data_IF_312605820151
#
_entry.id   IF_312605820151
#
_cell.length_a   1.000
_cell.length_b   1.000
_cell.length_c   1.000
_cell.angle_alpha   90.00
_cell.angle_beta   90.00
_cell.angle_gamma   90.00
#
_symmetry.space_group_name_H-M   'P 1'
#
loop_
_entity.id
_entity.type
_entity.pdbx_description
1 polymer ?
#
# COMPACT_ATOMS: atom_id res chain seq x y z
N UNK A 1 -13.63 11.70 -22.08
CA UNK A 1 -13.84 10.46 -21.99
C UNK A 1 -12.90 10.09 -20.55
N UNK A 2 -13.58 10.12 -19.10
CA UNK A 2 -11.84 9.52 -18.32
C UNK A 2 -12.51 8.23 -18.13
N UNK A 3 -11.06 7.46 -18.27
CA UNK A 3 -11.46 5.79 -18.31
C UNK A 3 -12.30 5.30 -17.09
N UNK A 4 -13.18 4.37 -16.72
CA UNK A 4 -13.40 3.51 -15.95
C UNK A 4 -12.47 2.93 -15.05
N UNK A 5 -12.28 3.31 -13.58
CA UNK A 5 -11.38 2.87 -12.36
C UNK A 5 -11.17 1.28 -12.71
N UNK A 6 -9.88 0.80 -12.55
CA UNK A 6 -9.30 -0.27 -12.41
C UNK A 6 -10.09 -1.36 -11.73
N UNK A 7 -10.35 -2.61 -12.25
CA UNK A 7 -11.04 -3.23 -10.93
C UNK A 7 -9.67 -3.96 -10.29
N UNK A 8 -10.13 -4.39 -9.00
CA UNK A 8 -9.02 -5.33 -8.45
C UNK A 8 -8.65 -6.10 -8.69
N UNK A 9 -7.12 -6.61 -8.82
CA UNK A 9 -6.04 -7.81 -9.07
C UNK A 9 -7.44 -9.13 -8.56
N UNK A 10 -8.38 -8.86 -8.17
CA UNK A 10 -9.20 -10.40 -7.62
C UNK A 10 -9.67 -10.44 -6.13
N UNK A 11 -10.16 -11.33 -5.37
CA UNK A 11 -10.89 -11.24 -4.02
C UNK A 11 -9.73 -10.84 -3.23
N UNK A 12 -10.01 -10.40 -2.25
CA UNK A 12 -8.77 -9.93 -1.39
C UNK A 12 -8.94 -11.41 -0.48
N UNK A 13 -7.25 -11.47 -0.31
CA UNK A 13 -6.72 -12.93 0.55
C UNK A 13 -7.10 -12.54 1.89
N UNK A 14 -7.16 -11.74 2.62
CA UNK A 14 -7.92 -11.59 3.56
C UNK A 14 -9.19 -10.42 3.82
N UNK A 15 -9.59 -10.77 4.78
CA UNK A 15 -11.21 -9.97 4.89
C UNK A 15 -10.64 -8.71 4.97
N UNK A 16 -11.46 -7.84 3.68
CA UNK A 16 -11.28 -6.66 3.81
C UNK A 16 -10.53 -5.41 4.79
N UNK A 17 -10.35 -4.60 5.19
CA UNK A 17 -10.01 -3.84 6.39
C UNK A 17 -10.26 -2.56 5.59
N UNK A 18 -10.75 -1.94 6.63
CA UNK A 18 -10.72 -0.26 5.70
C UNK A 18 -10.67 0.54 6.78
N UNK A 19 -9.88 2.10 5.95
CA UNK A 19 -9.35 2.90 6.66
C UNK A 19 -10.14 4.18 6.34
N UNK A 20 -10.23 4.91 6.84
CA UNK A 20 -10.81 6.33 6.16
C UNK A 20 -9.56 7.34 6.11
N UNK A 21 -9.48 8.36 5.04
CA UNK A 21 -8.76 9.26 5.08
C UNK A 21 -9.02 10.43 5.07
N UNK A 22 -8.38 11.25 5.50
CA UNK A 22 -8.64 12.82 5.91
C UNK A 22 -9.47 13.53 4.43
N UNK A 23 -10.09 14.09 4.48
CA UNK A 23 -10.73 15.28 3.34
C UNK A 23 -11.11 16.81 4.26
N UNK A 24 -9.50 16.89 4.02
CA UNK A 24 -9.18 18.56 4.36
C UNK A 24 -9.62 19.03 5.40
N UNK A 25 -9.49 20.19 5.85
CA UNK A 25 -10.02 20.59 7.48
C UNK A 25 -11.19 20.37 7.78
N UNK A 26 -12.39 20.37 6.64
CA UNK A 26 -13.60 20.77 6.97
C UNK A 26 -14.61 19.63 5.61
N UNK A 27 -14.00 18.13 5.56
CA UNK A 27 -14.28 17.41 4.82
C UNK A 27 -14.72 15.99 5.74
N UNK A 28 -16.19 15.32 5.39
CA UNK A 28 -15.72 14.13 5.77
C UNK A 28 -14.84 12.81 4.84
N UNK A 29 -14.06 12.91 6.25
CA UNK A 29 -13.07 11.58 5.27
C UNK A 29 -13.86 10.33 4.25
N UNK A 30 -12.89 10.08 3.48
CA UNK A 30 -12.96 8.92 2.43
C UNK A 30 -13.14 7.86 3.09
N UNK A 31 -14.21 6.86 3.17
CA UNK A 31 -13.69 5.34 3.33
C UNK A 31 -13.36 4.54 2.05
N UNK A 32 -12.06 3.97 2.60
CA UNK A 32 -11.29 3.00 1.61
C UNK A 32 -11.55 1.77 2.72
N UNK A 33 -11.96 0.58 0.85
CA UNK A 33 -11.29 -0.62 1.29
C UNK A 33 -9.99 -1.35 0.56
N UNK A 34 -9.41 -1.84 1.66
CA UNK A 34 -8.20 -2.44 1.48
C UNK A 34 -8.18 -3.71 1.07
N UNK A 35 -7.22 -4.23 -0.10
CA UNK A 35 -7.38 -5.72 -0.11
C UNK A 35 -5.57 -5.80 -0.42
N UNK A 36 -5.38 -7.44 -0.68
CA UNK A 36 -4.48 -7.94 -0.58
C UNK A 36 -4.65 -9.32 -1.76
N UNK A 37 -3.77 -9.45 -2.31
CA UNK A 37 -3.90 -10.80 -3.02
C UNK A 37 -3.32 -11.74 -2.07
N UNK A 38 -2.97 -13.27 -2.80
CA UNK A 38 -2.36 -14.38 -1.91
C UNK A 38 -0.88 -14.28 -2.19
N UNK A 39 -0.19 -14.05 -0.81
CA UNK A 39 1.55 -13.82 -1.28
C UNK A 39 2.28 -15.02 -1.75
N UNK A 40 2.71 -15.03 -2.48
CA UNK A 40 3.58 -15.90 -3.14
C UNK A 40 4.87 -15.68 -2.20
N UNK A 41 5.47 -16.23 -2.37
CA UNK A 41 7.15 -17.31 -1.56
C UNK A 41 7.90 -17.70 -2.78
N UNK A 42 9.62 -17.49 -2.58
CA UNK A 42 10.21 -17.39 -3.99
C UNK A 42 11.09 -18.45 -2.47
N UNK A 43 12.21 -19.05 -3.37
CA UNK A 43 13.03 -19.26 -2.92
C UNK A 43 14.21 -19.22 -1.47
N UNK A 44 14.54 -18.02 -2.01
CA UNK A 44 14.93 -16.95 -1.71
C UNK A 44 14.43 -16.36 -0.34
N UNK A 45 13.13 -16.70 -0.44
CA UNK A 45 12.78 -16.31 1.17
C UNK A 45 11.63 -14.49 0.93
N UNK A 46 11.61 -14.25 -0.36
CA UNK A 46 10.73 -13.28 -0.63
C UNK A 46 9.26 -13.64 -0.65
N UNK A 47 8.49 -13.22 0.15
CA UNK A 47 7.31 -12.61 0.07
C UNK A 47 6.66 -11.63 -1.39
N UNK A 48 5.92 -11.87 -2.14
CA UNK A 48 5.07 -11.44 -3.20
C UNK A 48 3.62 -11.10 -3.34
N UNK A 49 3.01 -10.19 -3.38
CA UNK A 49 1.69 -10.20 -3.18
C UNK A 49 1.80 -8.45 -3.73
N UNK A 50 0.29 -8.18 -4.25
CA UNK A 50 -0.42 -6.92 -4.13
C UNK A 50 -1.11 -6.08 -3.47
N UNK A 51 -1.41 -5.30 -2.85
CA UNK A 51 -2.16 -4.52 -2.30
C UNK A 51 -2.80 -3.33 -2.89
N UNK A 52 -4.11 -3.43 -2.77
CA UNK A 52 -4.54 -2.13 -3.31
C UNK A 52 -5.85 -1.59 -2.58
N UNK A 53 -6.19 -0.07 -3.01
CA UNK A 53 -7.33 0.40 -2.16
C UNK A 53 -8.17 0.87 -3.12
N UNK A 54 -9.43 0.78 -2.96
CA UNK A 54 -10.59 1.04 -3.33
C UNK A 54 -11.81 1.36 -2.59
N UNK A 55 -13.08 2.11 -3.13
CA UNK A 55 -14.32 1.91 -2.53
C UNK A 55 -15.60 1.47 -3.99
N UNK A 56 -16.59 2.02 -3.92
CA UNK A 56 -17.73 1.00 -4.74
C UNK A 56 -17.37 1.06 -6.16
N UNK A 57 -16.56 1.85 -6.42
CA UNK A 57 -16.89 1.81 -7.98
C UNK A 57 -15.24 1.11 -8.34
N UNK A 58 -14.48 0.69 -7.89
CA UNK A 58 -13.50 0.50 -8.01
C UNK A 58 -11.58 0.58 -6.83
N UNK A 59 -10.65 0.42 -7.89
CA UNK A 59 -9.12 1.05 -7.12
C UNK A 59 -9.20 2.23 -7.94
N UNK A 60 -9.11 2.77 -6.44
CA UNK A 60 -9.22 4.42 -6.43
C UNK A 60 -7.01 5.30 -6.74
N UNK A 61 -7.60 6.43 -7.26
CA UNK A 61 -6.31 6.78 -7.90
C UNK A 61 -5.58 7.13 -6.43
N UNK A 62 -3.74 7.35 -6.71
CA UNK A 62 -3.16 7.28 -5.49
C UNK A 62 -3.13 9.19 -5.16
N UNK A 63 -3.72 9.92 -6.39
CA UNK A 63 -4.65 11.14 -5.99
C UNK A 63 -5.20 11.25 -5.17
N UNK A 64 -6.11 10.15 -4.79
CA UNK A 64 -7.35 10.21 -3.82
C UNK A 64 -6.37 10.72 -2.10
N UNK A 65 -5.28 10.10 -2.18
CA UNK A 65 -4.56 9.54 -1.24
C UNK A 65 -3.55 11.22 -0.98
N UNK A 66 -3.25 11.98 -2.03
CA UNK A 66 -2.43 12.82 -2.01
C UNK A 66 -2.20 13.91 -0.69
N UNK A 67 -1.01 14.90 -0.06
CA UNK A 67 -0.72 15.48 0.46
C UNK A 67 -2.21 16.69 0.15
N UNK A 68 -3.22 17.20 0.65
CA UNK A 68 -4.10 18.34 0.34
C UNK A 68 -3.42 19.90 0.21
N UNK A 69 -2.57 20.10 0.66
CA UNK A 69 -1.98 21.68 0.84
C UNK A 69 -0.52 21.94 -0.43
N UNK A 70 -0.74 22.29 -1.25
CA UNK A 70 0.17 22.30 -2.18
C UNK A 70 0.58 21.20 -3.29
N UNK A 71 0.87 21.49 -4.27
CA UNK A 71 1.26 19.84 -5.18
C UNK A 71 2.33 19.00 -4.41
N UNK A 72 1.78 17.65 -4.72
CA UNK A 72 2.53 16.67 -3.67
C UNK A 72 4.25 17.00 -4.08
N UNK A 73 5.30 16.67 -2.96
CA UNK A 73 6.62 16.99 -3.13
C UNK A 73 7.12 15.96 -3.91
N UNK A 74 6.78 14.79 -3.87
CA UNK A 74 7.51 13.30 -4.28
C UNK A 74 6.24 12.59 -4.91
N UNK A 75 6.54 11.18 -5.74
CA UNK A 75 5.80 10.50 -6.50
C UNK A 75 5.36 9.89 -5.17
N UNK A 76 3.99 9.05 -5.76
CA UNK A 76 3.31 8.55 -4.25
C UNK A 76 4.41 7.37 -3.56
N UNK A 77 5.24 6.14 -4.31
CA UNK A 77 6.02 5.52 -3.15
C UNK A 77 7.12 6.55 -2.53
N UNK A 78 7.24 7.73 -2.78
CA UNK A 78 8.05 9.17 -2.16
C UNK A 78 7.33 9.02 -0.65
N UNK A 79 6.48 9.02 -0.59
CA UNK A 79 5.87 9.15 1.10
C UNK A 79 5.26 7.63 1.33
N UNK A 80 4.68 6.96 0.55
CA UNK A 80 4.18 5.73 1.07
C UNK A 80 5.07 4.76 2.02
N UNK A 81 6.63 4.82 1.01
CA UNK A 81 7.08 3.46 0.87
C UNK A 81 8.35 3.74 2.40
N UNK A 82 8.33 4.76 2.65
CA UNK A 82 9.12 5.44 4.44
C UNK A 82 7.88 5.03 5.67
N UNK A 83 6.57 5.37 4.77
CA UNK A 83 5.51 4.92 5.84
C UNK A 83 5.56 3.44 6.33
N UNK A 84 5.16 2.79 5.13
CA UNK A 84 4.78 1.52 4.97
C UNK A 84 6.03 0.74 6.06
N UNK A 85 7.48 0.83 5.31
CA UNK A 85 8.45 0.39 6.00
C UNK A 85 8.93 0.49 7.12
N UNK A 86 8.54 2.02 8.00
CA UNK A 86 8.12 2.02 9.40
C UNK A 86 7.71 1.90 10.15
N UNK A 87 6.23 1.34 9.38
CA UNK A 87 5.32 0.73 10.39
C UNK A 87 5.44 -0.84 10.17
N UNK A 88 6.26 -1.22 9.66
CA UNK A 88 7.02 -2.84 9.26
C UNK A 88 8.79 -2.89 10.69
N UNK A 89 8.82 -2.00 10.77
CA UNK A 89 10.21 -1.91 11.80
C UNK A 89 10.50 -3.11 12.48
N UNK A 90 10.84 -4.13 12.38
CA UNK A 90 11.63 -4.91 13.86
C UNK A 90 10.23 -6.35 13.10
N UNK A 91 9.77 -6.25 12.42
CA UNK A 91 8.94 -7.60 11.43
C UNK A 91 9.87 -8.04 10.16
N UNK A 92 10.47 -7.00 9.63
CA UNK A 92 10.96 -7.36 8.39
C UNK A 92 12.22 -7.05 8.27
N UNK A 93 12.72 -8.40 8.10
CA UNK A 93 14.18 -8.51 7.45
C UNK A 93 15.09 -7.12 7.31
N UNK A 94 16.56 -7.42 8.14
CA UNK A 94 17.55 -6.15 7.56
C UNK A 94 18.82 -6.71 6.70
N UNK A 95 19.50 -5.28 6.12
CA UNK A 95 20.64 -6.01 5.02
C UNK A 95 21.38 -4.65 5.11
N UNK A 96 22.71 -4.86 6.20
CA UNK A 96 23.69 -3.52 5.80
C UNK A 96 22.86 -2.38 6.42
N UNK A 97 22.07 -2.75 7.48
CA UNK A 97 20.97 -1.74 8.29
C UNK A 97 19.57 -0.85 7.12
N UNK A 98 19.37 -1.81 6.43
CA UNK A 98 18.31 -1.80 5.23
C UNK A 98 17.16 -2.59 5.30
N UNK A 99 16.02 -2.28 5.76
CA UNK A 99 15.04 -2.99 5.12
C UNK A 99 14.10 -3.77 4.18
N UNK A 100 14.43 -4.91 4.19
CA UNK A 100 14.11 -5.89 2.98
C UNK A 100 12.81 -5.65 2.53
N UNK A 101 12.24 -4.37 1.95
CA UNK A 101 11.20 -4.24 1.11
C UNK A 101 11.11 -3.70 0.10
N UNK A 102 10.65 -4.09 -0.89
CA UNK A 102 10.55 -3.37 -2.58
C UNK A 102 8.86 -3.15 -2.43
N UNK A 103 8.44 -1.88 -3.05
CA UNK A 103 7.24 -1.60 -3.04
C UNK A 103 7.34 -0.77 -5.17
N UNK A 104 6.64 -1.13 -5.78
CA UNK A 104 6.59 -0.75 -7.16
C UNK A 104 4.58 -0.39 -7.38
N UNK A 105 4.42 0.81 -7.48
CA UNK A 105 3.37 1.12 -8.54
C UNK A 105 3.44 0.80 -9.93
N UNK A 106 2.26 0.60 -10.51
CA UNK A 106 2.36 0.06 -12.07
C UNK A 106 2.65 1.72 -12.87
N UNK A 107 2.88 1.86 -13.87
CA UNK A 107 3.54 2.65 -14.76
C UNK A 107 1.87 4.13 -14.63
N UNK A 108 2.07 5.01 -14.75
CA UNK A 108 1.37 6.39 -14.98
C UNK A 108 1.04 6.25 -16.23
N UNK A 109 -0.32 6.44 -16.61
CA UNK A 109 -0.66 6.62 -17.78
C UNK A 109 0.62 8.22 -18.66
N UNK A 110 0.19 8.78 -17.63
CA UNK A 110 1.62 10.25 -17.99
C UNK A 110 2.01 10.36 -16.93
N UNK A 111 3.67 10.26 -17.23
CA UNK A 111 4.37 10.20 -16.04
C UNK A 111 4.69 11.61 -15.72
N UNK A 112 4.27 12.85 -16.16
CA UNK A 112 4.27 14.10 -15.75
C UNK A 112 2.95 14.06 -14.68
N UNK A 113 2.06 13.38 -14.55
CA UNK A 113 1.58 13.05 -13.74
C UNK A 113 1.59 12.30 -12.88
N UNK A 114 2.25 11.84 -12.24
CA UNK A 114 2.80 10.29 -11.03
C UNK A 114 1.95 10.17 -10.12
N UNK A 115 0.79 11.13 -10.21
CA UNK A 115 -0.78 10.41 -8.79
C UNK A 115 -1.88 10.49 -9.35
N UNK A 116 -1.36 10.62 -10.73
CA UNK A 116 -2.88 10.14 -11.88
C UNK A 116 -2.50 8.80 -11.89
N UNK A 117 -2.36 7.35 -11.15
CA UNK A 117 -1.97 6.11 -11.18
C UNK A 117 -2.81 5.31 -10.52
N UNK A 118 -3.19 4.28 -10.91
CA UNK A 118 -4.07 3.13 -9.94
C UNK A 118 -3.04 2.96 -8.61
N UNK A 119 -3.58 2.73 -7.36
CA UNK A 119 -3.38 2.66 -6.01
C UNK A 119 -2.95 1.46 -5.64
N UNK A 120 -2.55 0.73 -6.61
CA UNK A 120 -1.97 -1.17 -6.61
C UNK A 120 -0.68 -0.90 -6.54
N UNK A 121 -0.34 -1.70 -5.14
CA UNK A 121 1.24 -1.70 -5.11
C UNK A 121 1.13 -3.12 -4.88
N UNK A 122 2.74 -3.22 -5.99
CA UNK A 122 3.30 -4.29 -6.27
C UNK A 122 3.95 -4.19 -4.44
N UNK A 123 4.03 -5.61 -4.00
CA UNK A 123 4.66 -5.44 -2.33
C UNK A 123 6.20 -6.61 -2.55
N UNK A 124 7.01 -6.58 -2.69
CA UNK A 124 8.22 -7.82 -2.27
C UNK A 124 8.45 -7.49 -0.45
N UNK A 125 8.43 -8.35 -0.09
CA UNK A 125 8.94 -8.05 1.59
C UNK A 125 9.70 -9.66 2.24
N UNK A 126 10.73 -9.13 2.78
CA UNK A 126 11.59 -10.31 2.99
C UNK A 126 10.93 -10.27 4.98
N UNK A 127 10.17 -11.25 5.35
CA UNK A 127 9.78 -10.80 7.05
C UNK A 127 11.53 -11.68 7.66
N UNK A 128 11.77 -11.29 8.58
CA UNK A 128 12.10 -11.37 9.81
C UNK A 128 12.50 -12.81 10.18
N UNK A 129 13.46 -13.86 9.96
CA UNK A 129 12.95 -15.27 10.19
C UNK A 129 12.62 -16.22 10.97
N UNK A 130 12.59 -15.17 12.57
CA UNK A 130 11.60 -15.70 13.83
C UNK A 130 10.26 -14.95 13.90
N UNK A 131 9.74 -13.90 13.18
CA UNK A 131 8.83 -13.91 12.61
C UNK A 131 7.91 -15.05 11.44
N UNK A 132 8.55 -15.31 10.01
CA UNK A 132 7.87 -16.58 9.85
C UNK A 132 7.99 -18.04 10.47
N UNK A 133 9.00 -17.95 11.96
CA UNK A 133 8.74 -19.09 12.44
C UNK A 133 7.67 -19.16 13.71
N UNK A 134 7.07 -17.56 13.63
CA UNK A 134 5.86 -17.86 15.05
C UNK A 134 4.88 -17.16 14.51
N UNK A 135 4.72 -16.29 13.30
CA UNK A 135 3.43 -16.31 13.05
C UNK A 135 2.95 -16.96 11.28
N UNK A 136 2.13 -17.00 11.81
CA UNK A 136 0.87 -17.98 10.46
C UNK A 136 0.76 -17.11 9.41
N UNK A 137 0.71 -17.34 8.39
CA UNK A 137 0.64 -16.77 7.16
C UNK A 137 -0.06 -15.91 6.98
N UNK A 138 -1.66 -15.83 7.33
CA UNK A 138 -2.89 -14.82 7.62
C UNK A 138 -2.10 -13.66 8.94
N UNK A 139 -1.39 -14.37 9.69
CA UNK A 139 -0.56 -12.99 10.53
C UNK A 139 0.06 -12.36 10.05
N UNK A 140 0.96 -12.35 8.74
CA UNK A 140 2.14 -11.57 8.24
C UNK A 140 1.47 -11.09 7.24
N UNK A 141 0.39 -11.33 6.36
CA UNK A 141 -0.23 -10.59 5.21
C UNK A 141 -1.45 -9.56 6.65
N UNK A 142 -1.69 -9.87 7.40
CA UNK A 142 -2.36 -8.62 8.64
C UNK A 142 -1.71 -7.29 8.61
N UNK A 143 -0.60 -7.67 9.29
CA UNK A 143 0.60 -7.20 9.28
C UNK A 143 0.75 -5.82 7.93
N UNK A 144 1.19 -6.82 6.98
CA UNK A 144 1.74 -5.86 5.78
C UNK A 144 0.38 -4.89 5.55
N UNK A 145 -1.24 -5.78 5.35
CA UNK A 145 -1.99 -4.76 5.26
C UNK A 145 -2.40 -3.79 6.42
N UNK A 146 -1.89 -3.70 7.48
CA UNK A 146 -2.13 -2.71 7.82
C UNK A 146 -1.03 -1.60 8.23
N UNK A 147 0.04 -2.12 7.65
CA UNK A 147 1.25 -1.23 7.28
C UNK A 147 0.40 -0.17 6.30
N UNK A 148 0.17 -1.13 5.23
CA UNK A 148 -0.23 -0.34 4.16
C UNK A 148 -1.37 0.75 4.30
N UNK A 149 -2.51 0.65 5.12
CA UNK A 149 -3.87 1.28 5.55
C UNK A 149 -2.81 2.08 6.29
N UNK A 150 -2.16 2.31 7.56
CA UNK A 150 -1.20 3.34 8.03
C UNK A 150 -0.51 4.43 7.36
N UNK A 151 0.29 3.47 6.48
CA UNK A 151 0.80 4.51 4.78
C UNK A 151 0.28 5.60 4.22
N UNK A 152 -0.84 4.99 4.12
CA UNK A 152 -2.02 5.46 3.17
C UNK A 152 -2.57 6.84 3.93
N UNK A 153 -3.41 6.64 5.20
CA UNK A 153 -3.64 7.49 5.91
C UNK A 153 -2.46 8.60 6.75
N UNK A 154 -1.30 8.12 6.39
CA UNK A 154 -0.21 9.28 6.59
C UNK A 154 0.21 10.35 5.58
N UNK A 155 -0.14 10.00 4.72
CA UNK A 155 -0.03 10.52 3.17
C UNK A 155 -1.00 11.91 3.03
N UNK A 156 -2.17 11.55 3.38
CA UNK A 156 -3.08 12.47 3.33
C UNK A 156 -3.00 13.63 4.57
N UNK A 157 -1.89 13.34 5.58
CA UNK A 157 -2.05 14.46 6.79
C UNK A 157 -0.58 16.07 6.14
N UNK A 158 -1.63 16.74 6.60
CA UNK A 158 -0.87 18.29 6.36
C UNK A 158 0.41 18.12 6.92
#
# INVERSE_FOLDING_TARGET
MTPAPPQPPGLSFLREERVTIHAGPNGAGTSLQLGMSPPTETDDGWWLAVVWAGDSEGIVNARSIAPQTGPPPDPPLGLIGPAFAGALSGLIAQEDGRQLVRLRLPPAADESRPWERPLIVQLAIKWEPVRQLTMTRNQLAREALRAFGSAIVACGRP
#
